data_IF_515316486398
#
_entry.id   IF_515316486398
#
_cell.length_a   1.000
_cell.length_b   1.000
_cell.length_c   1.000
_cell.angle_alpha   90.00
_cell.angle_beta   90.00
_cell.angle_gamma   90.00
#
_symmetry.space_group_name_H-M   'P 1'
#
loop_
_entity.id
_entity.type
_entity.pdbx_description
1 polymer ?
#
# COMPACT_ATOMS: atom_id res chain seq x y z
N UNK A 1 14.14 -31.21 36.37
CA UNK A 1 14.87 -32.62 36.10
C UNK A 1 15.77 -31.34 34.67
N UNK A 2 16.78 -30.82 35.00
CA UNK A 2 18.19 -30.75 34.98
C UNK A 2 18.63 -31.53 34.27
N UNK A 3 19.34 -30.96 33.11
CA UNK A 3 21.01 -31.63 32.55
C UNK A 3 21.05 -32.99 32.20
N UNK A 4 22.06 -33.35 31.14
CA UNK A 4 23.17 -32.89 30.63
C UNK A 4 23.60 -33.65 29.56
N UNK A 5 24.06 -33.00 28.54
CA UNK A 5 25.38 -32.81 27.99
C UNK A 5 26.59 -33.79 27.88
N UNK A 6 27.27 -33.76 27.31
CA UNK A 6 28.25 -34.55 26.43
C UNK A 6 27.84 -35.87 25.29
N UNK A 7 28.78 -35.83 24.31
CA UNK A 7 30.51 -35.83 24.41
C UNK A 7 30.76 -35.05 23.08
N UNK A 8 31.96 -34.31 22.96
CA UNK A 8 32.47 -33.84 22.69
C UNK A 8 33.52 -35.01 22.79
N UNK A 9 33.83 -35.34 20.89
CA UNK A 9 35.64 -36.25 21.11
C UNK A 9 35.17 -36.53 19.46
N UNK A 10 35.54 -36.40 18.21
CA UNK A 10 37.21 -36.49 17.97
C UNK A 10 37.42 -36.30 16.66
N UNK A 11 37.92 -35.15 16.44
CA UNK A 11 39.17 -34.87 15.60
C UNK A 11 39.85 -36.03 14.22
N UNK A 12 39.47 -35.77 12.85
CA UNK A 12 40.21 -35.74 12.02
C UNK A 12 40.39 -35.25 10.91
N UNK A 13 40.99 -33.66 10.62
CA UNK A 13 42.39 -33.80 9.69
C UNK A 13 42.28 -33.94 8.31
N UNK A 14 42.40 -33.25 7.57
CA UNK A 14 42.67 -33.61 6.24
C UNK A 14 41.51 -31.92 5.61
N UNK A 15 41.83 -30.36 4.99
CA UNK A 15 43.03 -30.23 4.42
C UNK A 15 42.48 -30.22 2.91
N UNK A 16 42.09 -29.44 2.53
CA UNK A 16 41.84 -29.14 0.77
C UNK A 16 42.51 -27.43 1.02
N UNK A 17 43.08 -27.50 0.46
CA UNK A 17 44.28 -26.01 -0.56
C UNK A 17 43.54 -25.51 -0.86
N UNK A 18 42.69 -24.56 -0.82
CA UNK A 18 42.12 -23.38 -2.19
C UNK A 18 43.09 -22.12 -1.75
N UNK A 19 43.33 -21.77 -3.33
CA UNK A 19 44.83 -21.36 -3.53
C UNK A 19 44.35 -19.78 -3.46
N UNK A 20 45.13 -19.35 -3.16
CA UNK A 20 44.79 -17.26 -3.37
C UNK A 20 45.79 -17.05 -4.34
N UNK A 21 44.68 -16.27 -5.11
CA UNK A 21 45.68 -15.25 -5.67
C UNK A 21 45.48 -13.83 -5.12
N UNK A 22 46.11 -12.95 -4.62
CA UNK A 22 46.29 -11.66 -4.09
C UNK A 22 45.86 -10.32 -5.30
N UNK A 23 45.16 -9.75 -4.82
CA UNK A 23 45.71 -8.07 -4.93
C UNK A 23 44.50 -7.24 -4.69
N UNK A 24 44.86 -6.37 -3.47
CA UNK A 24 44.69 -5.48 -2.69
C UNK A 24 42.89 -4.62 -2.84
N UNK A 25 42.42 -4.14 -1.53
CA UNK A 25 43.22 -3.33 -0.69
C UNK A 25 41.74 -3.19 0.78
N UNK A 26 41.70 -3.49 2.10
CA UNK A 26 41.74 -2.50 3.14
C UNK A 26 40.31 -1.66 3.31
N UNK A 27 39.52 -2.10 4.48
CA UNK A 27 39.29 -1.72 5.30
C UNK A 27 38.05 -1.59 5.88
N UNK A 28 37.46 -2.06 7.48
CA UNK A 28 37.07 -1.46 8.30
C UNK A 28 36.07 -0.48 8.24
N UNK A 29 34.22 -0.41 7.77
CA UNK A 29 33.72 -0.46 9.43
C UNK A 29 31.97 -0.46 9.26
N UNK A 30 32.03 -0.67 10.45
CA UNK A 30 30.42 -1.51 10.98
C UNK A 30 29.30 0.02 11.25
N UNK A 31 27.93 -0.34 10.94
CA UNK A 31 26.80 0.04 11.20
C UNK A 31 25.81 0.97 10.59
N UNK A 32 24.69 0.84 10.61
CA UNK A 32 23.84 1.32 10.36
C UNK A 32 23.17 1.96 8.82
N UNK A 33 21.59 2.06 8.49
CA UNK A 33 20.38 1.71 9.22
C UNK A 33 19.60 2.25 7.89
N UNK A 34 18.79 1.61 8.20
CA UNK A 34 16.86 2.34 7.50
C UNK A 34 16.85 1.90 5.76
N UNK A 35 16.71 1.34 5.40
CA UNK A 35 15.94 1.13 4.44
C UNK A 35 14.56 1.66 4.31
N UNK A 36 14.81 3.08 5.13
CA UNK A 36 13.32 4.00 5.16
C UNK A 36 13.17 4.18 3.44
N UNK A 37 12.71 3.11 3.15
CA UNK A 37 11.53 3.35 1.76
C UNK A 37 10.12 4.53 1.94
N UNK A 38 10.66 5.99 1.47
CA UNK A 38 9.73 6.43 1.89
C UNK A 38 8.34 5.77 1.77
N UNK A 39 7.31 6.03 2.50
CA UNK A 39 5.82 5.58 2.90
C UNK A 39 5.85 7.51 1.92
N UNK A 40 6.04 7.39 0.43
CA UNK A 40 5.33 8.62 0.07
C UNK A 40 3.79 9.10 0.77
N UNK A 41 4.04 10.26 0.80
CA UNK A 41 2.25 10.60 1.14
C UNK A 41 1.42 10.82 0.11
N UNK A 42 1.12 9.37 -0.05
CA UNK A 42 -0.04 8.95 -0.40
C UNK A 42 -1.54 10.09 -0.47
N UNK A 43 -1.67 10.53 -1.35
CA UNK A 43 -2.15 11.83 -1.16
C UNK A 43 -3.31 11.96 -0.25
N UNK A 44 -3.67 12.31 0.76
CA UNK A 44 -4.55 12.79 1.49
C UNK A 44 -5.64 13.81 1.13
N UNK A 45 -6.32 13.09 1.42
CA UNK A 45 -7.97 14.19 1.09
C UNK A 45 -8.85 13.86 1.99
N UNK A 46 -9.27 14.85 2.86
CA UNK A 46 -10.17 15.11 3.62
C UNK A 46 -11.49 15.86 3.53
N UNK A 47 -12.85 15.30 3.73
CA UNK A 47 -13.75 16.04 3.80
C UNK A 47 -14.65 16.42 5.23
N UNK A 48 -15.18 17.33 5.33
CA UNK A 48 -16.36 17.43 6.21
C UNK A 48 -17.65 16.89 6.16
N UNK A 49 -18.57 16.43 7.30
CA UNK A 49 -19.68 15.58 7.48
C UNK A 49 -20.35 15.86 6.90
N UNK A 50 -20.46 17.77 6.36
CA UNK A 50 -21.49 18.44 5.58
C UNK A 50 -21.54 17.62 3.85
N UNK A 51 -19.89 17.92 3.78
CA UNK A 51 -19.57 17.43 2.31
C UNK A 51 -19.76 15.78 2.43
N UNK A 52 -19.65 14.84 3.44
CA UNK A 52 -19.32 13.68 2.80
C UNK A 52 -21.29 13.15 2.76
N UNK A 53 -21.94 13.76 3.44
CA UNK A 53 -23.63 13.47 3.04
C UNK A 53 -23.99 14.22 1.74
N UNK A 54 -23.74 15.43 1.35
CA UNK A 54 -24.13 15.65 -0.02
C UNK A 54 -22.98 14.77 -1.43
N UNK A 55 -22.13 14.22 -0.78
CA UNK A 55 -21.35 13.59 -1.66
C UNK A 55 -21.59 11.99 -1.99
N UNK A 56 -22.58 11.65 -1.29
CA UNK A 56 -23.10 10.03 -1.88
C UNK A 56 -22.05 9.17 -1.65
N UNK A 57 -21.11 9.04 -1.33
CA UNK A 57 -19.64 8.33 -0.59
C UNK A 57 -20.11 7.06 0.17
N UNK A 58 -20.11 5.70 -1.07
CA UNK A 58 -20.41 4.40 -0.43
C UNK A 58 -18.85 3.86 -0.79
N UNK A 59 -18.74 3.41 0.78
CA UNK A 59 -17.64 2.20 1.39
C UNK A 59 -18.07 0.98 1.14
N UNK A 60 -17.05 0.30 0.74
CA UNK A 60 -17.40 -1.18 0.84
C UNK A 60 -15.82 -2.15 0.49
N UNK A 61 -16.27 -3.75 0.91
CA UNK A 61 -14.90 -4.71 0.83
C UNK A 61 -14.88 -4.97 -0.71
N UNK A 62 -13.82 -5.31 -0.92
CA UNK A 62 -13.31 -6.22 -2.21
C UNK A 62 -14.14 -7.57 -2.13
N UNK A 63 -14.32 -7.66 -3.60
CA UNK A 63 -15.47 -9.07 -3.89
C UNK A 63 -14.58 -9.93 -4.53
N UNK A 64 -14.68 -11.53 -4.33
CA UNK A 64 -14.03 -12.22 -4.73
C UNK A 64 -15.12 -12.44 -5.97
N UNK A 65 -14.72 -12.54 -7.49
CA UNK A 65 -15.17 -12.63 -8.80
C UNK A 65 -14.44 -13.45 -9.82
N UNK A 66 -15.58 -13.96 -10.57
CA UNK A 66 -14.52 -14.34 -11.75
C UNK A 66 -15.02 -13.16 -13.05
N UNK A 67 -14.09 -13.12 -13.80
CA UNK A 67 -14.63 -11.52 -14.96
C UNK A 67 -13.49 -11.99 -16.20
N UNK A 68 -14.70 -12.64 -16.97
CA UNK A 68 -14.36 -12.78 -18.25
C UNK A 68 -13.90 -14.50 -17.95
N UNK A 69 -12.60 -14.65 -18.83
CA UNK A 69 -11.91 -16.28 -18.47
C UNK A 69 -11.18 -16.58 -17.44
N UNK A 70 -10.71 -15.43 -16.67
CA UNK A 70 -9.81 -15.70 -15.20
C UNK A 70 -10.47 -16.27 -14.73
N UNK A 71 -10.00 -17.16 -13.16
CA UNK A 71 -9.97 -17.70 -12.21
C UNK A 71 -10.63 -16.31 -10.82
N UNK A 72 -11.34 -16.69 -10.01
CA UNK A 72 -11.78 -16.12 -9.25
C UNK A 72 -10.48 -15.01 -8.25
N UNK A 73 -10.70 -13.65 -8.95
CA UNK A 73 -9.57 -12.73 -8.10
C UNK A 73 -10.66 -11.55 -7.60
N UNK A 74 -9.79 -10.51 -6.52
CA UNK A 74 -10.36 -9.41 -6.02
C UNK A 74 -10.87 -8.39 -6.87
N UNK A 75 -12.27 -8.03 -6.71
CA UNK A 75 -12.73 -6.90 -7.66
C UNK A 75 -13.06 -5.69 -6.85
N UNK A 76 -13.38 -4.64 -7.68
CA UNK A 76 -13.65 -3.49 -7.04
C UNK A 76 -14.92 -2.95 -7.93
N UNK A 77 -15.90 -2.85 -8.12
CA UNK A 77 -16.75 -1.98 -9.16
C UNK A 77 -15.82 -0.79 -9.98
N UNK A 78 -16.09 -1.00 -11.20
CA UNK A 78 -15.55 0.22 -11.87
C UNK A 78 -15.64 1.52 -11.28
N UNK A 79 -16.45 2.18 -10.62
CA UNK A 79 -16.47 3.79 -10.05
C UNK A 79 -15.91 3.40 -8.93
N UNK A 80 -15.12 2.67 -8.39
CA UNK A 80 -13.97 2.50 -7.18
C UNK A 80 -12.76 3.36 -8.10
N UNK A 81 -12.74 3.15 -9.24
CA UNK A 81 -11.69 3.41 -9.64
C UNK A 81 -11.88 5.04 -10.23
N UNK A 82 -10.51 5.53 -10.41
CA UNK A 82 -10.12 7.11 -10.52
C UNK A 82 -8.97 6.68 -11.37
N UNK A 83 -8.37 8.15 -12.46
CA UNK A 83 -7.32 8.21 -13.45
C UNK A 83 -6.88 9.28 -12.77
N UNK A 84 -5.29 9.51 -12.63
CA UNK A 84 -4.51 10.39 -12.21
C UNK A 84 -3.12 10.28 -13.38
N UNK A 85 -3.03 11.43 -13.89
CA UNK A 85 -1.50 11.55 -14.74
C UNK A 85 -1.47 10.38 -15.68
N UNK A 86 -2.29 9.23 -15.93
CA UNK A 86 -2.19 8.48 -16.69
C UNK A 86 -1.89 6.98 -16.04
N UNK A 87 -1.43 7.38 -14.39
CA UNK A 87 -1.88 6.06 -13.41
C UNK A 87 -4.00 5.94 -12.36
N UNK A 88 -3.77 4.44 -11.98
CA UNK A 88 -5.12 3.91 -11.96
C UNK A 88 -4.63 3.90 -9.67
N UNK A 89 -5.82 4.65 -9.59
CA UNK A 89 -6.34 4.30 -7.98
C UNK A 89 -7.43 4.55 -7.41
N UNK A 90 -7.74 4.40 -6.21
CA UNK A 90 -8.71 4.14 -5.32
C UNK A 90 -8.40 4.50 -4.11
N UNK A 91 -9.30 5.03 -3.44
CA UNK A 91 -9.77 5.90 -1.98
C UNK A 91 -10.02 4.62 -0.66
N UNK A 92 -9.48 4.96 0.28
CA UNK A 92 -9.31 4.32 1.31
C UNK A 92 -9.62 5.03 2.63
N UNK A 93 -10.59 4.82 3.17
CA UNK A 93 -10.90 5.68 4.55
C UNK A 93 -9.56 5.25 5.59
N UNK A 94 -9.03 6.20 6.40
CA UNK A 94 -8.76 6.72 7.56
C UNK A 94 -9.09 7.03 8.97
N UNK A 95 -10.08 7.28 8.61
CA UNK A 95 -10.68 7.43 10.11
C UNK A 95 -11.50 8.89 10.31
N UNK A 96 -11.36 9.53 11.08
CA UNK A 96 -11.91 11.02 11.37
C UNK A 96 -10.79 11.72 12.35
N UNK A 97 -10.89 12.79 12.19
CA UNK A 97 -10.37 13.54 13.08
C UNK A 97 -11.06 14.44 13.34
N UNK A 98 -10.49 15.24 14.60
CA UNK A 98 -11.21 16.33 15.14
C UNK A 98 -10.13 17.78 14.45
N UNK A 99 -10.96 19.18 14.19
CA UNK A 99 -10.34 19.90 13.65
C UNK A 99 -11.21 21.13 14.14
N UNK A 100 -10.82 21.74 15.19
CA UNK A 100 -11.28 22.76 15.89
C UNK A 100 -12.70 22.28 16.24
N UNK A 101 -13.84 22.70 16.17
CA UNK A 101 -15.21 21.86 16.09
C UNK A 101 -15.60 20.75 15.09
N UNK A 102 -14.89 20.59 14.16
CA UNK A 102 -15.93 20.30 13.07
C UNK A 102 -14.79 18.67 13.05
N UNK A 103 -15.57 17.50 12.70
CA UNK A 103 -15.63 16.65 12.12
C UNK A 103 -14.63 16.26 10.90
N UNK A 104 -13.39 15.61 10.83
CA UNK A 104 -13.04 15.44 9.21
C UNK A 104 -13.06 14.13 8.88
N UNK A 105 -13.17 13.87 8.08
CA UNK A 105 -13.03 12.50 7.32
C UNK A 105 -11.67 12.09 6.34
N UNK A 106 -10.70 11.09 6.51
CA UNK A 106 -9.88 11.49 6.03
C UNK A 106 -9.77 10.29 4.97
N UNK A 107 -9.36 10.22 3.92
CA UNK A 107 -9.38 8.95 2.71
C UNK A 107 -7.77 9.09 2.10
N UNK A 108 -7.11 8.25 2.06
CA UNK A 108 -5.73 7.89 1.35
C UNK A 108 -6.07 7.74 -0.34
N UNK A 109 -5.81 8.24 -0.58
CA UNK A 109 -5.54 7.96 -2.47
C UNK A 109 -4.09 6.62 -2.59
N UNK A 110 -4.65 5.08 -2.86
CA UNK A 110 -3.78 4.53 -3.35
C UNK A 110 -3.23 4.10 -4.54
N UNK A 111 -2.07 4.34 -5.26
CA UNK A 111 -2.50 4.06 -6.43
C UNK A 111 -2.06 2.17 -7.01
N UNK A 112 -2.68 1.62 -7.75
CA UNK A 112 -3.41 0.27 -7.79
C UNK A 112 -3.18 0.13 -9.58
N UNK A 113 -3.22 -1.79 -9.49
CA UNK A 113 -3.30 -1.74 -10.74
C UNK A 113 -4.28 -2.68 -11.27
N UNK A 114 -5.09 -2.14 -12.84
CA UNK A 114 -6.44 -2.92 -13.28
C UNK A 114 -6.11 -3.88 -13.72
N UNK A 115 -6.56 -4.72 -13.71
CA UNK A 115 -6.57 -6.47 -14.51
C UNK A 115 -7.64 -6.37 -15.78
N UNK A 116 -8.67 -7.70 -15.43
CA UNK A 116 -9.85 -7.82 -16.60
C UNK A 116 -10.76 -7.10 -15.91
N UNK A 117 -11.74 -6.10 -16.77
CA UNK A 117 -12.76 -5.01 -16.34
C UNK A 117 -13.97 -6.57 -17.17
N UNK A 118 -15.16 -6.74 -16.39
CA UNK A 118 -16.19 -7.61 -17.18
C UNK A 118 -17.54 -7.06 -16.40
N UNK A 119 -18.44 -6.94 -16.79
CA UNK A 119 -20.03 -6.59 -16.22
C UNK A 119 -20.27 -5.56 -14.84
N UNK A 120 -18.94 -4.60 -14.80
CA UNK A 120 -19.27 -3.18 -14.13
C UNK A 120 -18.09 -3.38 -12.91
N UNK A 121 -17.34 -4.53 -12.91
CA UNK A 121 -16.16 -4.73 -11.95
C UNK A 121 -14.92 -5.13 -12.58
N UNK A 122 -14.02 -4.76 -12.12
CA UNK A 122 -12.53 -4.36 -12.47
C UNK A 122 -11.90 -5.87 -11.20
N UNK A 123 -11.30 -6.48 -11.76
CA UNK A 123 -9.68 -7.15 -11.08
C UNK A 123 -8.64 -5.82 -10.78
N UNK A 124 -8.44 -6.24 -9.53
CA UNK A 124 -7.54 -4.89 -8.86
C UNK A 124 -6.33 -6.08 -7.89
N UNK A 125 -4.91 -5.42 -8.31
CA UNK A 125 -3.86 -5.53 -7.45
C UNK A 125 -3.29 -4.54 -6.69
N UNK A 126 -3.57 -4.77 -5.59
CA UNK A 126 -3.31 -3.56 -3.92
C UNK A 126 -1.61 -3.68 -4.30
N UNK A 127 -1.06 -2.84 -3.51
CA UNK A 127 0.10 -2.96 -3.11
C UNK A 127 0.20 -4.06 -1.77
N UNK A 128 1.21 -4.48 -1.86
CA UNK A 128 1.53 -5.66 -0.87
C UNK A 128 1.60 -5.05 0.30
N UNK A 129 1.86 -3.64 1.26
CA UNK A 129 1.57 -3.08 1.95
C UNK A 129 0.28 -2.80 2.46
N UNK A 130 -0.53 -3.06 1.84
CA UNK A 130 -2.38 -2.82 2.11
C UNK A 130 -3.21 -3.53 2.37
N UNK A 131 -3.12 -4.12 3.99
CA UNK A 131 -4.06 -5.14 4.07
C UNK A 131 -5.72 -4.99 3.73
N UNK A 132 -5.51 -5.83 3.42
CA UNK A 132 -7.13 -5.96 1.99
C UNK A 132 -8.08 -7.17 2.90
N UNK A 133 -7.94 -7.14 4.01
CA UNK A 133 -9.29 -8.21 4.79
C UNK A 133 -10.09 -7.15 5.82
N UNK A 134 -10.01 -5.81 6.04
CA UNK A 134 -10.00 -5.38 6.80
C UNK A 134 -10.40 -3.87 6.55
N UNK A 135 -9.74 -3.78 4.94
CA UNK A 135 -9.81 -2.57 4.05
C UNK A 135 -11.19 -2.41 3.88
N UNK A 136 -11.75 -1.09 3.83
CA UNK A 136 -12.78 -0.83 3.10
C UNK A 136 -12.29 0.11 2.02
N UNK A 137 -12.56 0.05 0.55
CA UNK A 137 -12.51 1.09 -0.23
C UNK A 137 -14.12 1.77 -0.28
N UNK A 138 -13.66 2.91 -0.99
CA UNK A 138 -14.93 4.27 -1.44
C UNK A 138 -15.15 3.20 -3.00
N UNK A 139 -16.13 3.04 -2.90
CA UNK A 139 -16.82 1.99 -4.27
C UNK A 139 -17.98 3.09 -5.19
N UNK A 140 -18.34 4.11 -4.77
CA UNK A 140 -18.79 5.34 -5.34
C UNK A 140 -17.94 6.88 -4.74
N UNK A 141 -18.42 7.85 -5.75
CA UNK A 141 -17.94 9.08 -5.19
C UNK A 141 -15.69 9.10 -5.06
N UNK A 142 -15.44 7.96 -5.78
CA UNK A 142 -14.16 8.31 -6.04
C UNK A 142 -13.15 9.82 -6.61
N UNK A 143 -14.59 10.29 -7.69
CA UNK A 143 -14.11 11.03 -8.65
C UNK A 143 -14.12 12.31 -7.89
N UNK A 144 -15.30 12.32 -7.19
CA UNK A 144 -15.16 13.93 -6.40
C UNK A 144 -14.09 14.16 -5.28
N UNK A 145 -13.82 12.72 -4.21
CA UNK A 145 -12.29 13.00 -4.06
C UNK A 145 -11.15 13.51 -4.53
N UNK A 146 -11.03 12.27 -6.01
CA UNK A 146 -10.14 13.04 -6.69
C UNK A 146 -9.69 14.74 -7.24
N UNK A 147 -11.09 15.26 -7.65
CA UNK A 147 -11.51 16.25 -7.72
C UNK A 147 -11.08 18.09 -6.68
N UNK A 148 -11.41 17.16 -5.56
CA UNK A 148 -11.13 17.58 -3.78
C UNK A 148 -9.59 17.78 -3.86
N UNK A 149 -9.30 16.71 -3.99
CA UNK A 149 -7.55 16.36 -3.98
C UNK A 149 -7.17 17.73 -5.06
N UNK A 150 -7.03 17.86 -6.23
CA UNK A 150 -6.42 18.13 -7.41
C UNK A 150 -6.88 19.47 -7.15
N UNK A 151 -8.09 20.19 -6.57
CA UNK A 151 -8.10 22.07 -6.00
C UNK A 151 -7.50 21.97 -4.92
N UNK A 152 -7.15 21.19 -3.90
CA UNK A 152 -6.34 21.73 -2.98
C UNK A 152 -5.16 21.65 -3.20
N UNK A 153 -4.45 21.20 -3.93
CA UNK A 153 -3.23 21.18 -4.64
C UNK A 153 -2.81 22.46 -5.53
N UNK A 154 -3.89 22.58 -6.61
CA UNK A 154 -3.62 24.01 -7.10
C UNK A 154 -3.85 24.96 -6.18
N UNK A 155 -4.24 25.24 -5.11
CA UNK A 155 -4.66 26.59 -4.41
C UNK A 155 -3.27 26.68 -3.54
N UNK A 156 -2.46 25.41 -3.34
CA UNK A 156 -1.50 25.57 -2.32
C UNK A 156 -0.10 26.32 -3.50
N UNK A 157 -0.22 26.64 -4.37
CA UNK A 157 1.04 26.90 -5.20
C UNK A 157 1.42 28.61 -5.45
N UNK A 158 0.05 29.56 -5.11
CA UNK A 158 -0.18 31.24 -5.42
C UNK A 158 0.37 31.20 -3.97
N UNK A 159 1.45 31.51 -3.81
CA UNK A 159 2.67 32.84 -2.78
C UNK A 159 3.80 32.37 -2.98
#
# INVERSE_FOLDING_TARGET
>A
MKNTLIYIHFIVLTGILFSCSEAKESTKETSQDTAKKQEEALGMVELTQEQIQSAAIVTGFLQKRNLGKQESKFALPNEAFVQSAGDEYVFVPKGTRQEGNQVMYDYQMIHVYKEVSDSGYTHVILPDSLNRYDTKFVIKGADLLLSKMINKKQQGHGH
#
